data_IF_057503599526
#
_entry.id   IF_057503599526
#
_cell.length_a   1.000
_cell.length_b   1.000
_cell.length_c   1.000
_cell.angle_alpha   90.00
_cell.angle_beta   90.00
_cell.angle_gamma   90.00
#
_symmetry.space_group_name_H-M   'P 1'
#
loop_
_entity.id
_entity.type
_entity.pdbx_description
1 polymer ?
#
# COMPACT_ATOMS: atom_id res chain seq x y z
N UNK A 1 -14.22 6.25 -1.03
CA UNK A 1 -14.87 7.65 -0.18
C UNK A 1 -14.47 9.03 -1.20
N UNK A 2 -15.74 9.18 -1.65
CA UNK A 2 -15.77 10.36 -2.84
C UNK A 2 -16.30 11.76 -1.83
N UNK A 3 -14.77 12.72 -1.86
CA UNK A 3 -14.42 14.24 -1.73
C UNK A 3 -14.68 15.22 -2.72
N UNK A 4 -15.71 16.20 -2.65
CA UNK A 4 -16.04 17.06 -3.93
C UNK A 4 -14.51 17.47 -3.82
N UNK A 5 -14.76 17.82 -5.40
CA UNK A 5 -13.59 18.86 -5.64
C UNK A 5 -14.20 20.50 -5.98
N UNK A 6 -14.07 21.08 -5.08
CA UNK A 6 -13.38 22.37 -5.41
C UNK A 6 -12.62 23.22 -3.57
N UNK A 7 -11.45 24.04 -4.01
CA UNK A 7 -10.64 24.69 -2.68
C UNK A 7 -9.60 23.98 -2.26
N UNK A 8 -8.89 23.63 -2.38
CA UNK A 8 -7.47 23.33 -1.89
C UNK A 8 -7.41 21.79 -1.87
N UNK A 9 -6.32 21.45 -2.41
CA UNK A 9 -5.24 20.01 -2.32
C UNK A 9 -5.59 18.73 -2.31
N UNK A 10 -6.80 18.26 -2.66
CA UNK A 10 -7.36 16.88 -2.96
C UNK A 10 -7.33 16.66 -4.53
N UNK A 11 -6.79 15.43 -4.61
CA UNK A 11 -6.57 15.69 -6.14
C UNK A 11 -6.97 13.65 -6.39
N UNK A 12 -6.72 13.55 -7.75
CA UNK A 12 -6.79 12.06 -8.45
C UNK A 12 -5.29 12.06 -8.92
N UNK A 13 -5.21 10.99 -9.01
CA UNK A 13 -3.23 11.09 -9.58
C UNK A 13 -3.38 10.19 -10.92
N UNK A 14 -3.36 10.74 -11.88
CA UNK A 14 -3.04 9.81 -13.39
C UNK A 14 -1.34 9.96 -13.74
N UNK A 15 -0.93 9.05 -14.43
CA UNK A 15 0.49 8.63 -14.43
C UNK A 15 0.74 7.81 -15.27
N UNK A 16 1.69 7.43 -16.19
CA UNK A 16 2.14 6.67 -16.94
C UNK A 16 2.02 4.96 -15.94
N UNK A 17 2.94 5.35 -14.88
CA UNK A 17 3.40 4.57 -14.27
C UNK A 17 3.94 5.48 -12.48
N UNK A 18 4.20 4.84 -11.57
CA UNK A 18 4.53 5.20 -10.43
C UNK A 18 5.52 4.31 -10.57
N UNK A 19 6.71 4.57 -9.96
CA UNK A 19 8.16 3.85 -9.05
C UNK A 19 7.72 4.24 -8.09
N UNK A 20 8.36 2.64 -6.96
CA UNK A 20 8.28 2.72 -5.46
C UNK A 20 8.53 4.11 -5.09
N UNK A 21 9.64 4.61 -5.77
CA UNK A 21 10.16 6.10 -4.63
C UNK A 21 8.94 7.07 -4.87
N UNK A 22 8.85 7.53 -6.06
CA UNK A 22 7.22 8.06 -6.10
C UNK A 22 5.98 7.31 -5.27
N UNK A 23 5.56 6.63 -5.59
CA UNK A 23 5.13 5.67 -4.32
C UNK A 23 5.07 6.26 -2.55
N UNK A 24 6.33 6.59 -2.50
CA UNK A 24 6.65 6.65 -1.05
C UNK A 24 6.11 8.47 -0.46
N UNK A 25 6.25 9.49 -1.61
CA UNK A 25 6.17 10.55 -1.39
C UNK A 25 4.34 10.64 -2.07
N UNK A 26 3.56 9.73 -2.04
CA UNK A 26 1.80 9.92 -1.73
C UNK A 26 1.74 9.98 -0.01
N UNK A 27 1.36 11.70 -0.27
CA UNK A 27 0.02 11.69 0.85
C UNK A 27 -0.89 11.13 0.42
N UNK A 28 -1.56 10.49 1.39
CA UNK A 28 -2.94 10.07 1.18
C UNK A 28 -4.18 10.68 1.92
N UNK A 29 -3.53 12.24 2.57
CA UNK A 29 -4.39 13.10 2.66
C UNK A 29 -5.05 13.94 1.20
N UNK A 30 -4.36 14.27 0.63
CA UNK A 30 -4.23 14.48 -0.94
C UNK A 30 -4.33 14.06 -2.06
N UNK A 31 -4.18 12.99 -1.93
CA UNK A 31 -4.83 11.65 -3.13
C UNK A 31 -5.77 10.90 -2.88
N UNK A 32 -7.02 11.51 -3.93
CA UNK A 32 -7.95 10.36 -3.43
C UNK A 32 -8.56 9.14 -4.33
N UNK A 33 -7.22 9.00 -5.54
CA UNK A 33 -7.33 8.03 -6.05
C UNK A 33 -6.40 7.78 -7.38
N UNK A 34 -5.63 6.51 -7.91
CA UNK A 34 -5.08 6.54 -8.64
C UNK A 34 -5.13 6.02 -10.00
N UNK A 35 -4.96 6.32 -10.99
CA UNK A 35 -5.13 5.78 -12.41
C UNK A 35 -3.39 5.82 -12.91
N UNK A 36 -2.90 4.56 -13.81
CA UNK A 36 -2.33 4.27 -14.42
C UNK A 36 -2.18 3.64 -15.88
N UNK A 37 -1.48 4.40 -16.86
CA UNK A 37 -1.27 3.43 -18.17
C UNK A 37 -0.71 2.06 -18.06
N UNK A 38 0.37 2.12 -17.05
CA UNK A 38 0.93 0.28 -17.10
C UNK A 38 0.77 0.20 -15.72
N UNK A 39 0.66 -0.98 -15.38
CA UNK A 39 0.67 -1.99 -14.42
C UNK A 39 -0.59 -2.69 -13.94
N UNK A 40 -0.49 -3.39 -13.13
CA UNK A 40 -1.32 -4.94 -12.59
C UNK A 40 -1.39 -5.26 -11.00
N UNK A 41 -2.45 -6.45 -10.77
CA UNK A 41 -2.95 -5.88 -9.57
C UNK A 41 -1.21 -6.51 -8.37
N UNK A 42 -0.50 -6.41 -8.86
CA UNK A 42 0.99 -7.09 -8.31
C UNK A 42 1.61 -6.14 -8.27
N UNK A 43 2.00 -5.55 -9.04
CA UNK A 43 3.03 -4.39 -9.33
C UNK A 43 2.88 -3.41 -7.78
N UNK A 44 4.15 -3.15 -7.94
CA UNK A 44 4.36 -2.00 -6.66
C UNK A 44 3.25 -1.00 -6.13
N UNK A 45 3.25 -0.15 -7.29
CA UNK A 45 1.39 0.73 -7.62
C UNK A 45 0.58 0.44 -7.44
N UNK A 46 0.01 -0.72 -6.93
CA UNK A 46 -0.88 -1.32 -6.88
C UNK A 46 -0.90 -2.32 -5.35
N UNK A 47 0.50 -2.43 -4.66
CA UNK A 47 0.33 -2.51 -3.59
C UNK A 47 0.47 -1.31 -2.30
N UNK A 48 1.10 -0.20 -2.94
CA UNK A 48 1.37 0.73 -2.37
C UNK A 48 0.19 1.44 -2.15
N UNK A 49 -1.10 1.55 -3.34
CA UNK A 49 -2.30 1.91 -3.26
C UNK A 49 -3.58 0.98 -2.24
N UNK A 50 -2.99 0.20 -1.87
CA UNK A 50 -4.01 -0.80 -0.78
C UNK A 50 -3.39 0.02 -0.08
N UNK A 51 -2.15 -0.48 0.80
CA UNK A 51 -1.75 0.09 1.99
C UNK A 51 -2.11 1.45 2.27
N UNK A 52 -1.97 1.97 1.23
CA UNK A 52 -2.32 3.61 1.44
C UNK A 52 -3.88 3.98 1.83
N UNK A 53 -4.57 3.04 1.04
CA UNK A 53 -6.15 2.60 1.48
C UNK A 53 -6.95 3.97 0.36
N UNK A 54 -6.10 3.78 -0.93
CA UNK A 54 -6.23 4.67 -2.11
C UNK A 54 -6.90 3.91 -3.23
N UNK A 55 -8.23 4.13 -3.53
CA UNK A 55 -8.74 3.72 -5.06
C UNK A 55 -8.03 3.69 -6.16
N UNK A 56 -7.03 2.67 -6.59
CA UNK A 56 -6.30 2.23 -7.86
C UNK A 56 -6.89 1.56 -9.22
N UNK A 57 -7.02 2.08 -10.10
CA UNK A 57 -7.15 1.65 -11.43
C UNK A 57 -5.47 1.42 -12.22
N UNK A 58 -5.00 0.41 -12.30
CA UNK A 58 -3.88 0.38 -13.05
C UNK A 58 -4.04 -0.53 -14.76
N UNK A 59 -3.20 0.07 -15.82
CA UNK A 59 -2.93 -0.85 -17.08
C UNK A 59 -3.86 -0.14 -17.70
N UNK A 60 -4.57 1.20 -17.61
CA UNK A 60 -4.99 1.26 -18.62
C UNK A 60 -4.68 2.03 -19.84
N UNK A 61 -4.43 1.27 -21.28
CA UNK A 61 -4.22 1.78 -22.24
C UNK A 61 -4.47 3.11 -22.43
N UNK A 62 -3.78 4.57 -22.99
CA UNK A 62 -3.96 5.59 -23.31
C UNK A 62 -4.80 6.67 -22.39
N UNK A 63 -4.49 5.57 -21.57
CA UNK A 63 -5.52 6.94 -20.01
C UNK A 63 -5.10 8.53 -19.97
N UNK A 64 -3.63 8.52 -20.97
CA UNK A 64 -3.01 9.93 -20.50
C UNK A 64 -3.41 11.28 -21.65
N UNK A 65 -4.08 10.39 -22.84
CA UNK A 65 -4.07 11.23 -23.91
C UNK A 65 -5.69 11.53 -24.04
N UNK A 66 -6.46 11.12 -22.95
CA UNK A 66 -7.79 10.66 -22.84
C UNK A 66 -8.24 11.83 -21.42
N UNK A 67 -7.35 12.24 -20.89
CA UNK A 67 -7.71 12.73 -19.72
C UNK A 67 -6.59 13.80 -19.58
N UNK A 68 -7.42 15.35 -19.04
CA UNK A 68 -6.79 16.42 -18.95
C UNK A 68 -6.39 16.82 -17.28
N UNK A 69 -5.78 17.78 -17.43
CA UNK A 69 -5.45 18.61 -15.69
C UNK A 69 -7.05 19.05 -15.41
N UNK A 70 -7.67 18.67 -14.58
CA UNK A 70 -8.34 19.88 -13.97
C UNK A 70 -9.79 19.23 -14.17
N UNK A 71 -10.01 17.98 -14.97
CA UNK A 71 -11.01 16.94 -15.41
C UNK A 71 -11.89 16.67 -14.21
N UNK A 72 -12.96 16.59 -13.76
CA UNK A 72 -14.01 15.36 -13.29
C UNK A 72 -13.68 14.15 -12.93
N UNK A 73 -12.84 13.54 -11.95
CA UNK A 73 -13.31 11.55 -12.33
C UNK A 73 -13.67 11.14 -11.35
N UNK A 74 -14.46 9.92 -11.54
CA UNK A 74 -14.41 9.15 -10.60
C UNK A 74 -13.44 7.75 -10.78
N UNK A 75 -13.03 7.50 -9.41
CA UNK A 75 -12.20 5.96 -9.86
C UNK A 75 -12.84 5.12 -8.83
N UNK A 76 -13.08 4.25 -9.47
CA UNK A 76 -13.91 2.78 -9.17
C UNK A 76 -12.81 1.90 -9.32
N UNK A 77 -11.72 1.21 -8.04
CA UNK A 77 -11.00 0.72 -7.50
C UNK A 77 -11.77 -0.94 -8.16
N UNK A 78 -12.52 -1.31 -7.37
CA UNK A 78 -13.03 -2.34 -7.24
C UNK A 78 -13.57 -3.21 -8.89
N UNK A 79 -14.43 -2.31 -9.31
CA UNK A 79 -14.53 -2.72 -11.03
C UNK A 79 -13.83 -2.08 -11.99
N UNK A 80 -12.70 -1.86 -11.50
CA UNK A 80 -11.45 -1.10 -11.99
C UNK A 80 -11.61 -0.22 -13.70
N UNK A 81 -12.59 0.44 -12.89
CA UNK A 81 -13.09 1.88 -14.29
C UNK A 81 -13.38 3.43 -13.50
N UNK A 82 -12.36 3.94 -14.68
CA UNK A 82 -12.44 5.23 -14.52
C UNK A 82 -13.39 6.12 -15.39
N UNK A 83 -14.31 6.90 -14.65
CA UNK A 83 -14.99 7.64 -15.20
C UNK A 83 -14.66 9.18 -15.85
N UNK A 84 -14.06 9.71 -16.62
CA UNK A 84 -14.59 10.82 -16.97
C UNK A 84 -16.13 11.83 -17.20
N UNK A 85 -15.67 12.71 -16.48
CA UNK A 85 -16.87 13.68 -16.68
C UNK A 85 -18.11 13.05 -16.15
N UNK A 86 -18.64 12.78 -15.18
CA UNK A 86 -19.30 11.95 -14.77
C UNK A 86 -20.35 12.56 -14.50
N UNK A 87 -21.90 12.33 -15.35
CA UNK A 87 -23.25 13.04 -15.35
C UNK A 87 -23.78 12.59 -14.04
N UNK A 88 -24.32 13.99 -13.40
CA UNK A 88 -24.88 14.25 -12.10
C UNK A 88 -25.65 12.65 -11.64
N UNK A 89 -26.27 11.99 -12.60
CA UNK A 89 -26.82 10.40 -11.95
C UNK A 89 -25.73 9.89 -11.80
N UNK A 90 -24.55 10.00 -12.66
CA UNK A 90 -23.38 8.78 -11.96
C UNK A 90 -22.83 9.27 -10.70
N UNK A 91 -22.69 10.69 -10.90
CA UNK A 91 -22.39 11.36 -9.38
C UNK A 91 -22.86 10.74 -8.13
N UNK A 92 -24.26 10.90 -8.14
CA UNK A 92 -25.42 10.37 -7.42
C UNK A 92 -25.25 8.23 -7.03
N UNK A 93 -25.43 7.94 -7.60
CA UNK A 93 -25.09 6.43 -7.71
C UNK A 93 -23.96 6.53 -6.91
N UNK A 94 -22.69 6.67 -7.14
CA UNK A 94 -21.47 6.53 -6.39
C UNK A 94 -21.24 7.05 -5.13
N UNK A 95 -22.22 7.90 -4.92
CA UNK A 95 -22.40 8.55 -3.64
C UNK A 95 -22.81 8.09 -2.43
N UNK A 96 -24.02 7.29 -3.09
CA UNK A 96 -24.79 5.96 -2.57
C UNK A 96 -24.00 4.87 -2.39
N UNK A 97 -23.59 4.45 -3.18
CA UNK A 97 -22.79 2.92 -2.63
C UNK A 97 -21.86 3.46 -1.88
N UNK A 98 -20.82 5.03 -1.74
CA UNK A 98 -19.78 4.65 -0.59
C UNK A 98 -20.42 5.63 1.00
N UNK A 99 -21.87 5.70 1.23
CA UNK A 99 -22.58 5.92 2.44
C UNK A 99 -22.92 4.52 2.33
N UNK A 100 -23.57 3.19 1.78
CA UNK A 100 -23.40 1.89 2.28
C UNK A 100 -22.50 1.68 3.21
N UNK A 101 -21.07 1.81 2.14
CA UNK A 101 -20.09 0.99 2.61
C UNK A 101 -19.75 1.80 3.94
N UNK A 102 -20.00 3.46 4.17
CA UNK A 102 -19.38 3.62 5.75
C UNK A 102 -20.85 3.18 6.48
N UNK A 103 -21.56 2.87 5.82
CA UNK A 103 -22.76 2.03 7.23
C UNK A 103 -22.54 0.89 7.48
N UNK A 104 -21.98 0.03 6.65
CA UNK A 104 -21.44 -1.03 6.47
C UNK A 104 -20.03 -0.75 7.76
N UNK A 105 -19.34 -0.15 7.26
CA UNK A 105 -18.03 0.26 8.18
C UNK A 105 -18.40 0.78 9.80
N UNK A 106 -19.41 1.69 9.44
CA UNK A 106 -19.90 2.22 10.82
C UNK A 106 -20.10 0.86 11.65
N UNK A 107 -21.14 0.05 11.33
CA UNK A 107 -21.61 -1.41 11.95
C UNK A 107 -20.51 -2.29 12.41
N UNK A 108 -19.38 -2.53 11.66
CA UNK A 108 -18.22 -3.56 11.79
C UNK A 108 -17.45 -2.52 12.95
N UNK A 109 -17.66 -1.37 12.78
CA UNK A 109 -16.54 -0.63 14.16
C UNK A 109 -15.94 -0.85 15.56
N UNK A 110 -17.48 -1.31 16.00
CA UNK A 110 -17.27 -1.95 17.38
C UNK A 110 -16.78 -3.60 17.94
N UNK A 111 -16.24 -4.23 16.73
CA UNK A 111 -15.78 -5.47 16.94
C UNK A 111 -14.27 -5.29 16.61
N UNK A 112 -13.81 -4.26 16.21
CA UNK A 112 -12.23 -4.03 16.12
C UNK A 112 -11.85 -4.03 17.40
N UNK A 113 -12.81 -3.50 18.96
CA UNK A 113 -12.39 -3.51 20.63
C UNK A 113 -12.91 -4.95 20.86
N UNK A 114 -13.61 -5.53 20.43
CA UNK A 114 -13.50 -7.20 20.77
C UNK A 114 -12.34 -7.53 21.16
N UNK A 115 -12.06 -8.17 22.22
CA UNK A 115 -10.67 -9.88 21.98
C UNK A 115 -11.17 -10.63 20.75
N UNK A 116 -9.97 -10.87 20.26
CA UNK A 116 -10.16 -12.25 18.60
C UNK A 116 -10.30 -13.70 19.40
N UNK A 117 -11.78 -13.88 19.95
CA UNK A 117 -11.97 -15.00 21.02
C UNK A 117 -13.22 -15.66 20.53
N UNK A 118 -12.99 -16.94 20.00
CA UNK A 118 -14.38 -17.86 19.20
C UNK A 118 -15.30 -18.01 20.17
N UNK A 119 -15.97 -18.51 20.15
CA UNK A 119 -17.46 -18.66 21.02
C UNK A 119 -17.07 -19.73 22.06
N UNK A 120 -16.65 -20.47 21.99
CA UNK A 120 -16.16 -21.55 23.02
C UNK A 120 -14.84 -21.24 23.50
N UNK A 121 -14.34 -19.98 23.41
CA UNK A 121 -13.19 -19.02 24.48
C UNK A 121 -12.10 -19.21 24.09
N UNK A 122 -11.47 -19.93 22.45
CA UNK A 122 -10.11 -20.03 22.15
C UNK A 122 -9.77 -18.85 21.36
N UNK A 123 -8.90 -17.70 22.27
CA UNK A 123 -8.11 -17.09 21.44
C UNK A 123 -7.30 -16.81 19.89
N UNK A 124 -7.54 -16.42 19.22
CA UNK A 124 -6.96 -16.44 18.32
C UNK A 124 -6.27 -14.69 17.90
N UNK A 125 -4.79 -14.73 17.60
CA UNK A 125 -4.02 -13.49 16.65
C UNK A 125 -4.61 -13.07 15.86
N UNK A 126 -5.37 -11.85 16.05
CA UNK A 126 -5.45 -11.36 14.97
C UNK A 126 -4.24 -9.99 14.45
N UNK A 127 -3.27 -10.46 13.70
CA UNK A 127 -2.10 -9.29 13.20
C UNK A 127 -2.08 -8.94 12.04
N UNK A 128 -1.52 -7.34 11.94
CA UNK A 128 -1.87 -7.27 10.69
C UNK A 128 -0.29 -7.21 9.86
N UNK A 129 -0.48 -7.13 8.43
CA UNK A 129 0.33 -7.05 7.26
C UNK A 129 0.47 -6.20 7.26
N UNK A 130 1.88 -5.37 7.00
CA UNK A 130 1.93 -3.93 6.48
C UNK A 130 3.49 -3.84 6.04
N UNK A 131 3.78 -2.87 5.01
CA UNK A 131 4.83 -2.17 3.82
C UNK A 131 5.64 -1.19 4.30
N UNK A 132 4.74 -0.08 4.48
CA UNK A 132 4.81 0.85 5.04
C UNK A 132 4.81 1.16 6.45
N UNK A 133 5.53 2.18 6.90
CA UNK A 133 5.42 2.33 8.55
C UNK A 133 4.00 3.00 8.85
N UNK A 134 3.33 3.80 7.34
CA UNK A 134 1.96 4.57 8.23
C UNK A 134 0.82 3.83 8.34
N UNK A 135 1.11 2.32 7.66
CA UNK A 135 -0.06 1.75 8.33
C UNK A 135 -0.10 0.97 9.43
N UNK A 136 0.63 1.19 10.35
CA UNK A 136 0.50 1.14 11.77
C UNK A 136 -0.62 1.57 12.35
N UNK A 137 -1.01 2.87 12.17
CA UNK A 137 -2.30 3.28 12.48
C UNK A 137 -3.73 2.51 11.73
N UNK A 138 -3.57 2.38 10.94
CA UNK A 138 -4.90 1.35 10.80
C UNK A 138 -4.73 0.05 11.06
N UNK A 139 -4.02 -0.45 11.21
CA UNK A 139 -3.69 -2.19 12.30
C UNK A 139 -3.92 -1.88 13.13
N UNK A 140 -3.83 -0.75 14.39
CA UNK A 140 -4.24 -0.44 15.56
C UNK A 140 -6.03 0.17 15.15
N UNK A 141 -6.48 0.78 13.90
CA UNK A 141 -7.51 1.49 13.85
C UNK A 141 -8.30 0.25 13.88
N UNK A 142 -8.22 -0.78 12.91
CA UNK A 142 -9.06 -1.95 12.94
C UNK A 142 -9.40 -3.07 13.53
N UNK A 143 -8.07 -2.83 15.01
CA UNK A 143 -8.11 -3.97 16.25
C UNK A 143 -7.16 -4.91 15.55
N UNK A 144 -6.45 -4.80 15.18
CA UNK A 144 -5.01 -5.97 15.06
C UNK A 144 -4.08 -5.81 16.89
N UNK A 145 -3.88 -7.40 16.68
CA UNK A 145 -3.24 -7.22 18.08
C UNK A 145 -1.93 -7.32 17.24
N UNK A 146 -0.76 -6.61 17.05
CA UNK A 146 0.04 -6.24 16.80
C UNK A 146 0.57 -6.48 15.11
N UNK A 147 1.59 -6.85 14.72
CA UNK A 147 2.32 -6.66 13.07
C UNK A 147 2.24 -7.88 13.42
N UNK A 148 1.86 -8.81 12.41
CA UNK A 148 2.38 -10.42 12.10
C UNK A 148 3.54 -10.46 10.88
N UNK A 149 3.35 -9.14 9.76
CA UNK A 149 4.32 -8.69 8.95
C UNK A 149 4.67 -7.77 8.94
N UNK A 150 5.81 -7.28 8.96
CA UNK A 150 6.28 -6.09 8.42
C UNK A 150 7.33 -6.59 7.07
N UNK A 151 6.97 -5.98 5.85
CA UNK A 151 7.50 -6.88 4.58
C UNK A 151 8.72 -4.77 4.47
N UNK A 152 10.18 -5.61 4.67
CA UNK A 152 11.45 -4.31 4.18
C UNK A 152 11.55 -4.09 3.06
N UNK A 153 11.22 -4.81 1.74
CA UNK A 153 11.72 -4.71 0.24
C UNK A 153 11.59 -2.97 -0.09
N UNK A 154 10.77 -2.11 1.23
CA UNK A 154 10.61 -1.24 0.51
C UNK A 154 11.23 0.03 1.01
N UNK A 155 11.57 -0.51 1.90
CA UNK A 155 13.09 0.17 2.57
C UNK A 155 14.51 0.35 1.48
N UNK A 156 14.42 -1.11 0.72
CA UNK A 156 15.61 -0.82 -0.32
C UNK A 156 15.21 -0.40 -1.51
N UNK A 157 13.78 -0.36 -1.69
CA UNK A 157 13.09 -0.57 -3.09
C UNK A 157 12.70 1.36 -3.59
N UNK A 158 12.40 1.74 -2.24
CA UNK A 158 12.11 3.58 -2.20
C UNK A 158 13.64 4.40 -2.81
N UNK A 159 14.93 4.03 -2.14
CA UNK A 159 16.01 5.01 -2.14
C UNK A 159 17.13 4.56 -3.86
N UNK A 160 17.75 5.11 -4.36
CA UNK A 160 18.70 5.07 -5.21
C UNK A 160 20.08 4.63 -3.99
N UNK A 161 19.78 2.87 -3.94
CA UNK A 161 21.18 2.32 -3.05
C UNK A 161 20.24 1.94 -1.66
N UNK A 162 21.02 1.38 -1.42
CA UNK A 162 20.58 0.32 0.17
C UNK A 162 20.45 1.09 1.29
N UNK A 163 19.27 1.53 2.24
CA UNK A 163 19.50 1.57 3.69
C UNK A 163 20.41 1.55 4.29
N UNK A 164 20.59 2.81 4.99
CA UNK A 164 22.09 2.19 6.19
C UNK A 164 21.12 1.93 7.29
N UNK A 165 21.89 0.92 8.33
CA UNK A 165 21.58 0.54 9.36
C UNK A 165 20.83 1.85 10.47
N UNK A 166 21.03 2.76 10.22
CA UNK A 166 20.49 3.73 11.06
C UNK A 166 19.15 4.39 10.48
N UNK A 167 18.92 4.54 8.97
CA UNK A 167 17.36 4.32 8.64
C UNK A 167 16.62 2.93 8.77
N UNK A 168 17.10 1.89 9.12
CA UNK A 168 16.32 1.13 9.19
C UNK A 168 16.19 0.82 10.92
N UNK A 169 16.92 1.06 11.30
CA UNK A 169 16.55 1.46 13.15
C UNK A 169 15.74 2.24 13.30
N UNK A 170 16.00 3.33 12.52
CA UNK A 170 14.58 4.37 12.72
C UNK A 170 13.19 3.85 12.59
N UNK A 171 13.54 2.94 11.71
CA UNK A 171 11.36 3.06 11.35
C UNK A 171 11.82 1.85 12.15
N UNK A 172 12.12 0.57 12.33
CA UNK A 172 11.79 -0.70 13.10
C UNK A 172 11.57 -0.24 14.49
N UNK A 173 12.43 0.65 14.86
CA UNK A 173 12.39 1.17 16.61
C UNK A 173 11.13 2.41 16.74
N UNK A 174 11.08 2.69 15.78
CA UNK A 174 9.56 3.52 15.81
C UNK A 174 8.62 2.83 15.34
N UNK A 175 8.58 1.33 14.79
CA UNK A 175 7.36 1.05 14.96
C UNK A 175 6.93 -0.17 15.87
N UNK A 176 7.67 -0.67 16.09
CA UNK A 176 8.17 -1.56 17.60
C UNK A 176 7.76 -0.56 18.84
N UNK A 177 8.12 0.52 19.09
CA UNK A 177 7.42 1.91 19.96
C UNK A 177 5.99 2.19 19.70
N UNK A 178 5.32 2.15 18.56
CA UNK A 178 4.36 2.29 17.96
C UNK A 178 3.20 1.50 18.66
N UNK A 179 3.71 0.01 18.68
CA UNK A 179 2.50 -1.14 18.68
C UNK A 179 3.13 -1.92 19.89
N UNK A 180 3.23 -0.98 20.94
CA UNK A 180 3.33 -1.42 22.16
C UNK A 180 2.14 -1.66 22.94
N UNK A 181 1.87 -2.34 23.50
CA UNK A 181 2.03 -4.19 23.85
C UNK A 181 2.57 -4.79 23.10
N UNK A 182 2.18 -4.93 21.67
CA UNK A 182 1.83 -5.87 21.22
C UNK A 182 3.07 -6.62 20.06
N UNK A 183 2.99 -7.29 19.85
CA UNK A 183 4.59 -7.29 19.07
C UNK A 183 4.31 -7.30 17.59
N UNK A 184 6.00 -6.88 17.29
CA UNK A 184 6.24 -6.79 15.58
C UNK A 184 7.19 -7.88 15.28
N UNK A 185 6.28 -8.45 14.07
CA UNK A 185 7.16 -9.36 12.87
C UNK A 185 7.62 -8.36 11.72
N UNK A 186 9.10 -8.31 12.09
CA UNK A 186 10.06 -7.72 10.78
C UNK A 186 10.63 -8.76 10.27
N UNK A 187 10.01 -9.15 8.94
CA UNK A 187 10.70 -9.97 7.92
C UNK A 187 12.28 -9.58 7.32
N UNK A 188 13.24 -9.96 7.34
CA UNK A 188 14.36 -9.41 6.94
C UNK A 188 13.85 -9.12 5.38
N UNK A 189 14.98 -8.93 4.53
CA UNK A 189 14.69 -8.27 3.00
C UNK A 189 14.12 -9.56 2.52
N UNK A 190 12.93 -9.20 1.38
CA UNK A 190 12.88 -10.79 0.65
C UNK A 190 13.03 -10.04 -0.52
N UNK A 191 14.09 -9.64 -1.33
CA UNK A 191 13.94 -9.46 -2.98
C UNK A 191 15.44 -9.98 -3.63
N UNK A 192 15.07 -10.59 -4.53
CA UNK A 192 15.56 -11.08 -5.45
C UNK A 192 17.15 -10.10 -6.02
N UNK A 193 18.11 -11.32 -6.33
CA UNK A 193 19.67 -10.64 -6.66
C UNK A 193 19.74 -9.63 -7.93
N UNK A 194 18.11 -10.51 -8.86
CA UNK A 194 18.64 -9.11 -10.00
C UNK A 194 17.55 -7.99 -9.65
N UNK A 195 17.23 -7.51 -8.59
CA UNK A 195 16.39 -6.19 -7.90
C UNK A 195 17.43 -5.32 -7.21
N UNK A 196 18.80 -6.09 -6.73
CA UNK A 196 19.29 -5.68 -5.65
C UNK A 196 20.78 -5.51 -6.86
N UNK A 197 21.53 -6.37 -7.57
CA UNK A 197 22.34 -6.54 -8.64
C UNK A 197 22.10 -5.75 -9.96
N UNK A 198 22.18 -4.48 -10.22
CA UNK A 198 21.17 -4.30 -11.05
C UNK A 198 21.76 -4.96 -12.46
N UNK A 199 23.43 -5.28 -12.68
CA UNK A 199 24.02 -6.31 -13.35
C UNK A 199 23.33 -8.02 -13.37
N UNK A 200 22.47 -8.45 -12.75
CA UNK A 200 22.47 -9.46 -12.30
C UNK A 200 21.17 -10.34 -12.99
N UNK A 201 21.52 -11.27 -13.51
CA UNK A 201 20.45 -12.29 -14.36
C UNK A 201 20.65 -13.69 -14.39
N UNK A 202 19.34 -14.18 -13.77
CA UNK A 202 19.11 -15.14 -13.60
C UNK A 202 18.16 -16.15 -14.35
N UNK A 203 18.13 -17.30 -14.64
CA UNK A 203 16.93 -17.94 -15.65
C UNK A 203 15.22 -17.62 -14.82
N UNK A 204 16.12 -18.01 -13.60
CA UNK A 204 14.80 -18.21 -13.07
C UNK A 204 14.96 -17.42 -11.41
N UNK A 205 14.57 -16.28 -11.39
CA UNK A 205 14.29 -15.35 -10.16
C UNK A 205 13.52 -15.56 -8.56
N UNK A 206 12.75 -16.76 -8.94
CA UNK A 206 11.35 -17.15 -7.85
C UNK A 206 12.42 -18.40 -7.83
N UNK A 207 13.29 -18.90 -7.98
CA UNK A 207 14.36 -19.91 -7.71
C UNK A 207 15.75 -20.22 -7.02
N UNK A 208 15.77 -18.71 -7.69
CA UNK A 208 17.17 -18.09 -8.06
C UNK A 208 17.76 -17.63 -6.45
N UNK A 209 18.85 -16.58 -6.74
CA UNK A 209 19.25 -16.14 -5.72
C UNK A 209 18.43 -14.95 -4.61
N UNK A 210 17.88 -15.29 -3.59
CA UNK A 210 16.63 -14.54 -3.32
C UNK A 210 16.80 -14.59 -1.64
N UNK A 211 16.23 -13.59 -1.04
CA UNK A 211 16.27 -13.30 0.69
C UNK A 211 16.94 -13.81 1.16
N UNK A 212 16.82 -14.59 2.00
CA UNK A 212 18.42 -15.01 2.81
C UNK A 212 19.74 -15.72 2.32
N UNK A 213 19.28 -16.30 1.05
CA UNK A 213 20.22 -17.13 0.24
C UNK A 213 21.26 -15.52 -0.16
N UNK A 214 21.13 -14.78 -0.63
CA UNK A 214 21.16 -13.03 -0.89
C UNK A 214 22.05 -12.47 0.52
N UNK A 215 21.10 -12.61 1.42
CA UNK A 215 22.07 -12.21 2.49
C UNK A 215 23.38 -13.02 3.10
N UNK A 216 23.33 -14.53 3.10
CA UNK A 216 24.49 -15.05 3.15
C UNK A 216 25.74 -15.25 2.45
N UNK A 217 25.83 -14.40 1.30
CA UNK A 217 26.92 -13.99 0.07
C UNK A 217 27.74 -13.79 1.35
N UNK A 218 29.09 -14.08 0.88
CA UNK A 218 30.25 -13.49 1.88
C UNK A 218 31.24 -12.41 0.81
N UNK A 219 30.79 -12.23 -0.07
CA UNK A 219 31.21 -10.90 -1.09
C UNK A 219 29.99 -9.65 -0.95
N UNK A 220 29.51 -9.94 -0.16
CA UNK A 220 28.54 -8.19 -0.18
C UNK A 220 28.81 -7.75 0.77
N UNK A 221 29.47 -6.14 0.85
CA UNK A 221 30.69 -5.31 1.25
C UNK A 221 30.05 -4.55 2.64
N UNK A 222 28.71 -5.47 2.77
CA UNK A 222 27.61 -4.03 4.05
C UNK A 222 27.47 -5.27 5.38
N UNK A 223 27.76 -6.85 5.51
CA UNK A 223 27.79 -7.71 6.34
C UNK A 223 29.92 -7.74 7.12
#
# INVERSE_FOLDING_TARGET
MIKRLSNGLRRILIARDISPSEAALIDPKNILGIATEVGGRTTHTAITARALQIPAVLGIKGLLSRIENGEDLIIDGDRGIVIKNPSPGRIRFYQEQQKKELRLTKALSPYCELPPKTRDGKYIDISANIEFFAEHTYAKKYGAVGIGLFRTEFLYLARRGSPTEEEQFRVYNALAQSMKPHPVIIRTFDLGGDKIFSDYHEANPFLGWRAIRVMTLPSIPWL
#
